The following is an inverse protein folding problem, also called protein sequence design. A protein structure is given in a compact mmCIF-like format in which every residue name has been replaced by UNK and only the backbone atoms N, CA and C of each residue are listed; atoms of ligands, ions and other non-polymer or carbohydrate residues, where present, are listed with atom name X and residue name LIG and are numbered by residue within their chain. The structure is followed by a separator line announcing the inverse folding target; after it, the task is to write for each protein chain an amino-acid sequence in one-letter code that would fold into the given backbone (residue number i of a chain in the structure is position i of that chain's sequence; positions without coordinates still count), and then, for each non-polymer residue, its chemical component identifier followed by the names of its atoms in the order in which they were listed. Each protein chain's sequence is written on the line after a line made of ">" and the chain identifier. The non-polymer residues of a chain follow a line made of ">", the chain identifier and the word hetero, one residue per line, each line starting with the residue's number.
data_IF_987330799828
#
_entry.id   IF_987330799828
#
_cell.length_a   1.000
_cell.length_b   1.000
_cell.length_c   1.000
_cell.angle_alpha   90.00
_cell.angle_beta   90.00
_cell.angle_gamma   90.00
#
_symmetry.space_group_name_H-M   'P 1'
#
loop_
_entity.id
_entity.type
_entity.pdbx_description
1 polymer ?
#
# COMPACT_ATOMS: atom_id res chain seq x y z
N UNK A 1 13.63 3.93 12.55
CA UNK A 1 13.75 2.54 11.48
C UNK A 1 12.74 1.82 12.04
N UNK A 2 11.75 1.61 11.45
CA UNK A 2 10.96 0.52 11.27
C UNK A 2 11.90 -1.09 11.47
N UNK A 3 11.40 -2.06 12.34
CA UNK A 3 11.94 -3.40 12.18
C UNK A 3 11.96 -4.23 11.08
N UNK A 4 12.61 -4.81 10.65
CA UNK A 4 12.76 -5.75 8.91
C UNK A 4 11.47 -6.80 9.84
N UNK A 5 10.58 -6.84 9.66
CA UNK A 5 9.42 -7.69 9.63
C UNK A 5 9.43 -8.60 8.98
N UNK A 6 9.39 -10.02 9.28
CA UNK A 6 9.35 -11.64 8.63
C UNK A 6 8.06 -11.60 8.05
N UNK A 7 7.18 -11.09 7.12
CA UNK A 7 5.56 -11.82 7.32
C UNK A 7 5.35 -13.71 7.26
N UNK A 8 4.01 -13.65 6.81
CA UNK A 8 3.82 -14.53 7.37
C UNK A 8 3.99 -16.06 5.88
N UNK A 9 4.64 -14.61 4.95
CA UNK A 9 4.66 -15.27 3.39
C UNK A 9 6.49 -15.53 3.26
N UNK A 10 7.14 -15.26 4.33
CA UNK A 10 8.75 -15.69 4.37
C UNK A 10 9.10 -14.32 3.35
N UNK A 11 8.98 -13.17 3.04
CA UNK A 11 8.74 -11.95 2.40
C UNK A 11 9.82 -11.06 3.37
N UNK A 12 11.20 -10.35 3.03
CA UNK A 12 11.38 -9.24 4.00
C UNK A 12 10.50 -7.94 3.35
N UNK A 13 10.41 -7.29 4.63
CA UNK A 13 9.95 -5.69 4.13
C UNK A 13 11.19 -5.08 5.03
N UNK A 14 12.08 -5.18 3.74
CA UNK A 14 13.00 -3.92 3.64
C UNK A 14 12.77 -2.87 2.78
N UNK A 15 12.00 -2.93 1.70
CA UNK A 15 12.23 -1.94 0.83
C UNK A 15 10.94 -0.88 1.53
N UNK A 16 11.09 0.45 1.55
CA UNK A 16 11.00 1.97 1.83
C UNK A 16 9.91 2.64 1.16
N UNK A 17 8.64 2.74 1.06
CA UNK A 17 7.87 3.87 0.70
C UNK A 17 7.06 4.81 0.93
N UNK A 18 7.43 6.17 0.33
CA UNK A 18 6.85 7.15 0.99
C UNK A 18 5.86 7.76 0.05
N UNK A 19 4.70 8.39 1.17
CA UNK A 19 3.69 9.12 0.33
C UNK A 19 3.71 10.67 0.69
N UNK A 20 3.51 11.43 0.40
CA UNK A 20 2.86 12.89 0.57
C UNK A 20 1.40 13.16 0.43
N UNK A 21 0.65 13.48 1.97
CA UNK A 21 -0.10 13.24 2.06
C UNK A 21 -0.89 14.61 2.77
N UNK A 22 -2.12 15.46 2.61
CA UNK A 22 -2.67 16.87 3.23
C UNK A 22 -2.74 16.10 5.22
N UNK A 23 -2.83 16.73 5.99
CA UNK A 23 -3.24 16.45 7.35
C UNK A 23 -4.41 15.70 6.95
N UNK A 24 -5.74 16.04 6.73
CA UNK A 24 -7.21 15.42 6.13
C UNK A 24 -6.89 14.29 5.81
N UNK A 25 -6.23 13.49 4.87
CA UNK A 25 -5.52 12.17 4.05
C UNK A 25 -5.01 11.52 5.13
N UNK A 26 -4.37 12.08 5.88
CA UNK A 26 -3.51 10.83 7.00
C UNK A 26 -4.47 10.66 7.99
N UNK A 27 -5.19 12.01 8.65
CA UNK A 27 -6.54 11.54 9.63
C UNK A 27 -7.55 10.16 9.36
N UNK A 28 -7.95 10.20 7.61
CA UNK A 28 -8.58 9.61 7.69
C UNK A 28 -8.28 8.27 7.14
N UNK A 29 -6.56 7.97 7.05
CA UNK A 29 -5.84 6.46 6.83
C UNK A 29 -5.70 6.03 7.77
N UNK A 30 -5.37 6.91 9.35
CA UNK A 30 -5.66 6.13 10.36
C UNK A 30 -7.01 5.66 11.00
N UNK A 31 -8.02 6.74 10.25
CA UNK A 31 -9.00 6.09 10.91
C UNK A 31 -9.60 4.70 10.08
N UNK A 32 -9.54 4.48 9.25
CA UNK A 32 -9.22 3.46 8.02
C UNK A 32 -9.37 2.55 8.92
N UNK A 33 -7.83 2.42 9.21
CA UNK A 33 -6.65 1.39 9.48
C UNK A 33 -7.16 0.67 10.98
N UNK A 34 -7.73 2.26 11.68
CA UNK A 34 -8.42 1.10 13.16
C UNK A 34 -9.78 -0.04 12.80
N UNK A 35 -10.58 1.04 11.85
CA UNK A 35 -12.11 0.49 11.44
C UNK A 35 -12.43 -0.71 10.79
N UNK A 36 -11.21 -0.75 10.14
CA UNK A 36 -10.47 -2.21 9.07
C UNK A 36 -10.13 -3.25 10.96
N UNK A 37 -9.50 -2.88 11.61
CA UNK A 37 -8.89 -3.66 12.51
C UNK A 37 -7.54 -4.11 12.37
N UNK A 38 -6.46 -3.35 11.42
CA UNK A 38 -5.06 -3.68 10.91
C UNK A 38 -4.02 -2.81 12.48
N UNK A 39 -3.48 -3.62 12.80
CA UNK A 39 -2.17 -3.23 13.75
C UNK A 39 -1.21 -2.03 12.94
N UNK A 40 -1.52 -2.10 11.96
CA UNK A 40 -0.34 -1.06 11.21
C UNK A 40 -0.59 -0.46 10.43
N UNK A 41 -0.17 0.80 9.56
CA UNK A 41 -0.55 1.55 8.83
C UNK A 41 -0.25 0.85 7.52
N UNK A 42 1.33 0.07 7.56
CA UNK A 42 1.88 -0.89 6.22
C UNK A 42 0.84 -2.00 6.42
N UNK A 43 0.33 -2.21 6.96
CA UNK A 43 -0.96 -3.83 6.59
C UNK A 43 -1.57 -3.80 6.14
N UNK A 44 -2.23 -2.45 6.47
CA UNK A 44 -3.37 -1.80 6.01
C UNK A 44 -3.50 -1.18 3.88
N UNK A 45 -2.13 -0.40 4.05
CA UNK A 45 -1.82 0.17 2.78
C UNK A 45 -0.91 -1.12 1.82
N UNK A 46 -0.50 -2.39 2.55
CA UNK A 46 -0.29 -3.10 1.13
C UNK A 46 -1.50 -4.11 1.23
N UNK A 47 -2.23 -4.54 1.85
CA UNK A 47 -3.69 -4.90 1.64
C UNK A 47 -4.53 -4.50 0.38
N UNK A 48 -4.59 -2.85 1.00
CA UNK A 48 -5.45 -2.26 0.22
C UNK A 48 -4.83 -1.87 -0.95
N UNK A 49 -3.62 -1.93 -1.82
CA UNK A 49 -2.97 -1.23 -2.98
C UNK A 49 -2.22 -2.83 -3.66
N UNK A 50 -2.35 -4.18 -2.89
CA UNK A 50 -2.16 -5.35 -3.47
C UNK A 50 -3.37 -5.50 -4.30
N UNK A 51 -5.01 -5.73 -3.13
CA UNK A 51 -6.38 -6.15 -3.15
C UNK A 51 -7.37 -5.22 -4.22
N UNK A 52 -7.10 -3.67 -3.95
CA UNK A 52 -8.26 -3.23 -4.71
C UNK A 52 -7.94 -3.40 -6.45
N UNK A 53 -9.26 -3.10 -6.35
CA UNK A 53 -9.67 -3.21 -8.52
C UNK A 53 -8.91 -1.72 -8.86
N UNK A 54 -8.25 -1.57 -9.31
CA UNK A 54 -7.58 -0.60 -9.71
C UNK A 54 -7.67 -0.82 -11.19
N UNK A 55 -8.56 0.77 -11.78
CA UNK A 55 -9.05 1.23 -12.79
C UNK A 55 -7.43 1.29 -13.38
N UNK A 56 -6.92 0.78 -14.12
CA UNK A 56 -5.74 0.99 -15.32
C UNK A 56 -6.42 2.25 -16.35
N UNK A 57 -6.33 3.45 -16.04
CA UNK A 57 -6.20 4.40 -16.56
C UNK A 57 -5.25 3.99 -17.72
N UNK A 58 -5.29 3.76 -19.02
CA UNK A 58 -4.04 2.87 -19.74
C UNK A 58 -2.85 4.11 -19.78
N UNK A 59 -1.39 3.43 -19.58
CA UNK A 59 -0.08 3.73 -19.80
C UNK A 59 0.19 3.31 -21.04
N UNK A 60 0.38 4.81 -21.52
CA UNK A 60 1.03 4.42 -23.02
C UNK A 60 2.20 3.68 -23.33
N UNK A 61 2.91 3.50 -21.99
CA UNK A 61 3.76 2.31 -22.00
C UNK A 61 2.90 1.01 -21.84
N UNK A 62 2.31 0.72 -21.74
CA UNK A 62 1.44 -0.56 -21.46
C UNK A 62 0.88 -1.28 -22.31
N UNK A 63 1.44 -0.59 -23.65
CA UNK A 63 0.72 -1.26 -25.08
C UNK A 63 1.84 -1.70 -25.58
N UNK A 64 3.31 -1.39 -25.21
CA UNK A 64 4.15 -2.20 -25.74
C UNK A 64 4.11 -3.68 -25.66
N UNK A 65 3.64 -4.23 -24.58
CA UNK A 65 4.13 -6.24 -24.74
C UNK A 65 2.77 -7.32 -25.06
N UNK A 66 2.13 -6.65 -26.13
CA UNK A 66 0.52 -7.40 -27.17
C UNK A 66 1.69 -7.28 -28.48
N UNK A 67 2.37 -7.42 -28.71
CA UNK A 67 2.38 -7.46 -30.32
C UNK A 67 3.84 -8.38 -30.05
#
# INVERSE_FOLDING_TARGET
>A
MSEKNRDSKNRWRNVTIAFRMSPEEDAELDLRVKLCGYQTRQEYIIESVLHQKVTAVGNPLMLGLLI
#
